data_IF_585176992084
#
_entry.id   IF_585176992084
#
_cell.length_a   1.000
_cell.length_b   1.000
_cell.length_c   1.000
_cell.angle_alpha   90.00
_cell.angle_beta   90.00
_cell.angle_gamma   90.00
#
_symmetry.space_group_name_H-M   'P 1'
#
loop_
_entity.id
_entity.type
_entity.pdbx_description
1 polymer ?
#
# COMPACT_ATOMS: atom_id res chain seq x y z
N UNK A 1 -0.17 -9.14 13.29
CA UNK A 1 0.66 -8.31 12.11
C UNK A 1 0.90 -6.74 12.33
N UNK A 2 0.36 -6.26 13.65
CA UNK A 2 0.96 -4.79 14.12
C UNK A 2 2.42 -4.83 14.59
N UNK A 3 2.81 -6.17 15.50
CA UNK A 3 4.45 -6.39 15.58
C UNK A 3 5.08 -6.49 14.17
N UNK A 4 4.74 -7.27 13.17
CA UNK A 4 5.63 -7.28 12.37
C UNK A 4 5.13 -6.10 11.78
N UNK A 5 4.63 -4.77 11.40
CA UNK A 5 4.49 -3.86 10.87
C UNK A 5 5.77 -3.19 11.98
N UNK A 6 5.58 -2.56 13.32
CA UNK A 6 6.24 -2.56 13.59
C UNK A 6 7.84 -2.48 13.69
N UNK A 7 8.04 -3.83 13.31
CA UNK A 7 9.69 -4.22 13.71
C UNK A 7 10.01 -3.77 11.85
N UNK A 8 9.28 -4.07 10.79
CA UNK A 8 9.23 -3.95 9.44
C UNK A 8 9.52 -2.15 9.52
N UNK A 9 9.06 -1.13 10.15
CA UNK A 9 9.36 0.43 10.31
C UNK A 9 10.87 0.35 10.68
N UNK A 10 11.06 0.00 11.97
CA UNK A 10 12.31 -0.40 12.32
C UNK A 10 13.37 -0.39 11.76
N UNK A 11 13.28 -1.68 10.88
CA UNK A 11 14.37 -2.35 9.82
C UNK A 11 14.27 -1.41 8.50
N UNK A 12 13.39 -0.60 7.86
CA UNK A 12 13.39 0.57 7.45
C UNK A 12 13.59 1.87 7.58
N UNK A 13 13.75 2.28 8.94
CA UNK A 13 14.67 3.44 9.78
C UNK A 13 15.80 2.91 9.57
N UNK A 14 16.83 1.82 9.62
CA UNK A 14 17.80 1.67 9.38
C UNK A 14 17.90 1.66 8.19
N UNK A 15 17.42 1.15 7.06
CA UNK A 15 18.02 0.59 5.80
C UNK A 15 16.64 0.87 4.64
N UNK A 16 16.77 2.29 4.46
CA UNK A 16 15.30 2.92 4.13
C UNK A 16 15.41 2.65 2.49
N UNK A 17 16.51 1.79 1.95
CA UNK A 17 16.64 1.74 0.62
C UNK A 17 16.26 -0.04 0.15
N UNK A 18 16.68 -0.64 1.35
CA UNK A 18 16.78 -2.06 1.04
C UNK A 18 15.34 -2.55 0.39
N UNK A 19 15.21 -3.09 -0.53
CA UNK A 19 14.37 -3.89 -0.91
C UNK A 19 13.33 -4.35 -0.77
N UNK A 20 14.18 -5.66 0.37
CA UNK A 20 13.48 -6.44 0.66
C UNK A 20 12.68 -6.49 2.78
N UNK A 21 13.12 -5.30 3.23
CA UNK A 21 12.78 -4.89 4.11
C UNK A 21 11.57 -3.83 3.94
N UNK A 22 11.67 -3.15 2.47
CA UNK A 22 10.17 -2.19 1.72
C UNK A 22 9.21 -3.62 1.52
N UNK A 23 9.24 -4.66 1.22
CA UNK A 23 8.45 -5.74 0.76
C UNK A 23 8.00 -6.16 1.94
N UNK A 24 8.33 -6.15 3.24
CA UNK A 24 8.27 -7.01 4.33
C UNK A 24 6.94 -5.65 4.62
N UNK A 25 7.45 -4.99 4.97
CA UNK A 25 6.82 -3.54 5.26
C UNK A 25 5.53 -3.26 4.36
N UNK A 26 5.39 -3.37 3.54
CA UNK A 26 4.30 -3.51 2.47
C UNK A 26 3.42 -4.46 2.84
N UNK A 27 3.88 -5.53 2.93
CA UNK A 27 3.38 -6.49 3.36
C UNK A 27 2.58 -6.96 4.64
N UNK A 28 2.94 -6.46 5.32
CA UNK A 28 2.52 -6.18 6.61
C UNK A 28 1.52 -4.78 7.25
N UNK A 29 2.10 -3.39 6.23
CA UNK A 29 1.17 -2.58 6.65
C UNK A 29 -0.03 -2.86 5.94
N UNK A 30 -0.53 -3.54 4.14
CA UNK A 30 -1.40 -4.10 4.37
C UNK A 30 -2.26 -5.28 4.55
N UNK A 31 -2.02 -5.76 5.23
CA UNK A 31 -2.62 -6.65 5.92
C UNK A 31 -3.47 -6.06 7.27
N UNK A 32 -2.43 -5.45 7.91
CA UNK A 32 -3.11 -4.64 9.02
C UNK A 32 -4.01 -3.41 8.61
N UNK A 33 -3.90 -2.93 7.26
CA UNK A 33 -5.60 -2.14 6.48
C UNK A 33 -6.46 -2.92 6.54
N UNK A 34 -5.97 -4.52 5.86
CA UNK A 34 -7.19 -5.59 6.01
C UNK A 34 -8.10 -5.69 7.45
N UNK A 35 -6.75 -5.88 8.56
CA UNK A 35 -7.37 -6.73 9.83
C UNK A 35 -8.07 -5.10 10.47
N UNK A 36 -8.45 -4.05 9.88
CA UNK A 36 -8.72 -2.87 10.62
C UNK A 36 -9.97 -2.12 10.50
N UNK A 37 -10.09 -1.58 11.18
CA UNK A 37 -11.91 -0.72 11.34
C UNK A 37 -11.51 0.26 10.13
N UNK A 38 -12.63 0.40 9.43
CA UNK A 38 -12.28 1.44 8.60
C UNK A 38 -11.72 2.90 8.58
N UNK A 39 -11.24 3.55 9.95
CA UNK A 39 -10.69 4.63 10.08
C UNK A 39 -9.34 4.21 9.54
N UNK A 40 -8.54 3.21 11.09
CA UNK A 40 -7.48 2.72 10.67
C UNK A 40 -7.26 1.96 9.48
N UNK A 41 -7.64 1.64 8.89
CA UNK A 41 -8.18 1.05 7.41
C UNK A 41 -7.44 2.13 6.05
N UNK A 42 -7.86 3.03 6.12
CA UNK A 42 -8.17 4.53 5.33
C UNK A 42 -6.39 4.88 5.86
N UNK A 43 -6.01 5.11 6.76
CA UNK A 43 -4.82 6.13 7.19
C UNK A 43 -3.69 4.53 6.92
N UNK A 44 -4.10 3.43 7.12
CA UNK A 44 -2.80 2.76 6.65
C UNK A 44 -2.82 2.26 5.42
N UNK A 45 -3.89 2.51 4.18
CA UNK A 45 -3.81 2.36 3.41
C UNK A 45 -2.93 3.86 2.49
N UNK A 46 -3.09 4.91 3.21
CA UNK A 46 -1.80 5.98 2.73
C UNK A 46 -0.74 5.57 2.88
N UNK A 47 -0.04 4.78 4.36
CA UNK A 47 1.02 4.56 4.56
C UNK A 47 1.87 3.24 3.50
N UNK A 48 0.58 2.52 3.48
CA UNK A 48 0.92 1.42 2.08
C UNK A 48 1.63 2.14 1.12
N UNK A 49 0.97 3.07 0.54
CA UNK A 49 0.81 4.26 -0.68
C UNK A 49 2.54 4.29 -0.66
N UNK A 50 2.48 4.94 0.35
CA UNK A 50 4.04 5.95 0.63
C UNK A 50 5.23 4.61 0.43
N UNK A 51 5.42 3.75 0.91
CA UNK A 51 6.34 2.51 1.19
C UNK A 51 6.04 1.91 -0.54
N UNK A 52 5.13 1.28 -0.96
CA UNK A 52 4.70 0.91 -1.97
C UNK A 52 5.18 1.66 -3.31
N UNK A 53 5.11 3.42 -3.38
CA UNK A 53 5.36 4.15 -4.54
C UNK A 53 7.53 4.09 -4.35
N UNK A 54 7.91 4.19 -2.89
CA UNK A 54 9.37 3.81 -2.52
C UNK A 54 10.07 2.74 -3.09
N UNK A 55 9.11 1.75 -3.12
CA UNK A 55 9.95 0.15 -3.43
C UNK A 55 9.87 0.36 -4.89
N UNK A 56 8.53 0.66 -5.84
CA UNK A 56 8.64 0.57 -6.67
C UNK A 56 9.68 1.39 -7.83
N UNK A 57 9.77 2.82 -7.25
CA UNK A 57 10.86 3.92 -7.21
C UNK A 57 12.60 3.23 -7.35
N UNK A 58 12.50 1.62 -6.44
CA UNK A 58 13.90 1.16 -6.07
C UNK A 58 14.08 -0.31 -6.97
N UNK A 59 12.97 -0.57 -7.50
CA UNK A 59 12.48 -2.13 -7.94
C UNK A 59 11.29 -1.75 -9.14
N UNK A 60 11.32 -1.28 -10.42
CA UNK A 60 10.16 -0.96 -11.02
C UNK A 60 9.63 -2.11 -11.50
N UNK A 61 10.73 -3.15 -11.93
CA UNK A 61 10.30 -4.95 -12.70
C UNK A 61 9.81 -5.79 -11.77
N UNK A 62 9.41 -5.38 -10.18
CA UNK A 62 9.47 -6.32 -9.17
C UNK A 62 7.64 -6.89 -9.34
N UNK A 63 7.97 -7.91 -9.68
CA UNK A 63 6.72 -8.32 -10.21
C UNK A 63 5.63 -8.51 -8.93
N UNK A 64 5.71 -8.59 -7.86
CA UNK A 64 5.76 -8.77 -6.23
C UNK A 64 4.95 -6.95 -6.06
N UNK A 65 6.03 -5.87 -6.24
CA UNK A 65 5.41 -4.54 -6.05
C UNK A 65 4.39 -4.01 -6.95
N UNK A 66 4.57 -4.56 -8.32
CA UNK A 66 3.49 -4.28 -9.29
C UNK A 66 2.26 -4.97 -8.96
N UNK A 67 2.22 -6.34 -8.27
CA UNK A 67 1.12 -7.32 -8.24
C UNK A 67 0.32 -6.53 -6.60
N UNK A 68 1.37 -5.75 -5.89
CA UNK A 68 0.54 -5.23 -4.21
C UNK A 68 -0.01 -3.68 -5.43
N UNK A 69 0.72 -3.53 -6.47
CA UNK A 69 0.05 -1.83 -6.93
C UNK A 69 -1.17 -1.90 -7.40
N UNK A 70 -1.28 -3.08 -8.41
CA UNK A 70 -2.29 -3.70 -8.71
C UNK A 70 -3.72 -3.89 -7.67
N UNK A 71 -3.59 -4.60 -6.61
CA UNK A 71 -4.56 -5.13 -5.68
C UNK A 71 -4.79 -3.69 -4.79
N UNK A 72 -3.67 -2.71 -4.95
CA UNK A 72 -4.20 -1.30 -4.04
C UNK A 72 -4.67 -0.21 -5.23
N UNK A 73 -5.32 -0.12 -6.13
CA UNK A 73 -5.31 0.47 -7.45
C UNK A 73 -6.88 0.14 -7.54
N UNK A 74 -7.28 -1.15 -7.41
CA UNK A 74 -8.43 -2.04 -7.47
C UNK A 74 -8.90 -1.97 -6.37
N UNK A 75 -8.80 -1.52 -5.23
CA UNK A 75 -9.00 -1.16 -3.71
C UNK A 75 -9.40 0.16 -3.09
N UNK A 76 -9.09 0.51 -3.83
CA UNK A 76 -9.01 2.81 -3.97
C UNK A 76 -9.81 3.02 -5.10
N UNK A 77 -10.16 2.16 -6.39
CA UNK A 77 -11.11 2.41 -7.38
C UNK A 77 -12.17 1.94 -7.16
N UNK A 78 -12.52 0.50 -6.25
CA UNK A 78 -13.63 0.04 -5.98
C UNK A 78 -14.36 0.49 -4.54
N UNK A 79 -13.45 1.78 -3.45
CA UNK A 79 -14.36 2.43 -2.02
C UNK A 79 -15.38 2.55 -2.61
N UNK A 80 -16.27 2.36 -1.27
CA UNK A 80 -17.54 3.00 -1.44
C UNK A 80 -17.76 4.55 -1.13
N UNK A 81 -18.65 5.51 -1.08
CA UNK A 81 -18.79 6.94 -0.89
C UNK A 81 -18.21 6.93 0.31
N UNK A 82 -18.61 6.47 1.76
CA UNK A 82 -17.95 6.64 2.90
C UNK A 82 -16.80 6.64 2.98
N UNK A 83 -16.24 5.30 2.73
CA UNK A 83 -14.55 5.26 2.65
C UNK A 83 -13.79 6.20 1.70
N UNK A 84 -14.40 6.20 0.74
CA UNK A 84 -14.13 7.44 -0.04
C UNK A 84 -14.04 9.58 0.70
N UNK A 85 -14.99 9.31 0.96
CA UNK A 85 -15.43 10.92 1.81
C UNK A 85 -14.05 10.75 2.96
N UNK A 86 -13.86 9.61 3.77
CA UNK A 86 -12.93 9.60 4.72
C UNK A 86 -12.14 9.81 4.36
N UNK A 87 -11.28 9.17 3.15
CA UNK A 87 -9.82 8.94 2.68
C UNK A 87 -9.43 10.16 2.15
N UNK A 88 -10.58 11.35 1.38
CA UNK A 88 -10.85 12.62 0.83
C UNK A 88 -10.68 13.57 2.09
N UNK A 89 -10.96 13.63 3.52
CA UNK A 89 -10.57 14.23 4.56
C UNK A 89 -9.42 14.09 5.24
N UNK A 90 -8.52 12.83 5.27
CA UNK A 90 -7.36 12.49 5.17
C UNK A 90 -5.87 12.87 4.68
N UNK A 91 -6.82 12.87 3.34
CA UNK A 91 -5.58 13.06 2.44
C UNK A 91 -6.13 13.69 0.72
N UNK A 92 -4.88 13.45 -0.09
CA UNK A 92 -5.37 13.27 -1.87
C UNK A 92 -5.58 11.88 -2.07
N UNK A 93 -6.61 11.06 -2.58
CA UNK A 93 -6.77 9.92 -3.04
C UNK A 93 -5.60 10.15 -4.84
N UNK A 94 -5.14 8.53 -4.49
CA UNK A 94 -4.13 8.53 -5.91
C UNK A 94 -5.14 8.41 -6.93
N UNK A 95 -5.02 9.06 -8.14
CA UNK A 95 -5.21 8.44 -9.57
C UNK A 95 -4.78 6.78 -9.97
N UNK A 96 -6.36 6.43 -9.64
CA UNK A 96 -6.09 5.14 -9.55
C UNK A 96 -7.37 4.78 -11.17
N UNK A 97 -6.82 3.59 -11.45
CA UNK A 97 -7.70 2.78 -12.46
C UNK A 97 -7.79 1.37 -12.20
N UNK A 98 -9.05 0.66 -12.98
CA UNK A 98 -9.08 -0.84 -12.72
C UNK A 98 -8.27 -1.65 -14.15
N UNK A 99 -8.30 -0.45 -15.06
CA UNK A 99 -7.29 -0.92 -16.53
C UNK A 99 -5.82 -0.84 -15.42
N UNK A 100 -5.40 -0.28 -14.60
CA UNK A 100 -4.02 0.20 -14.75
C UNK A 100 -3.90 -1.02 -13.62
N UNK A 101 -4.95 -1.40 -12.70
CA UNK A 101 -4.95 -2.21 -12.02
C UNK A 101 -4.93 -3.78 -12.30
N UNK A 102 -5.40 -3.86 -13.05
CA UNK A 102 -5.57 -5.05 -14.20
C UNK A 102 -4.32 -5.28 -14.56
N UNK A 103 -3.28 -4.45 -15.53
CA UNK A 103 -2.27 -4.44 -16.09
C UNK A 103 -1.25 -5.16 -15.06
N UNK A 104 -1.19 -4.31 -13.89
CA UNK A 104 -0.24 -4.45 -12.73
C UNK A 104 -0.10 -6.26 -12.14
N UNK A 105 -1.58 -6.29 -11.76
CA UNK A 105 -2.29 -7.95 -11.93
C UNK A 105 -1.68 -9.04 -12.25
N UNK A 106 -1.54 -8.77 -13.64
CA UNK A 106 -1.10 -9.42 -14.69
C UNK A 106 0.53 -9.50 -15.53
N UNK A 107 1.20 -8.38 -14.24
CA UNK A 107 2.36 -8.56 -15.00
C UNK A 107 3.27 -9.63 -14.93
#
# INVERSE_FOLDING_TARGET
>A
MLRAHDYALEAHETEPTDTDVLSVLCSATGKLAEDSAMMEKVKFGFEFQQYLDKAIALCADSYEFLHMRGRFEYQVSTLGAVERTLARALGSLPNTSLERALQDLLA
#
